data_IF_972076565433
#
_entry.id   IF_972076565433
#
_cell.length_a   1.000
_cell.length_b   1.000
_cell.length_c   1.000
_cell.angle_alpha   90.00
_cell.angle_beta   90.00
_cell.angle_gamma   90.00
#
_symmetry.space_group_name_H-M   'P 1'
#
loop_
_entity.id
_entity.type
_entity.pdbx_description
1 polymer ?
#
# COMPACT_ATOMS: atom_id res chain seq x y z
N UNK A 1 48.56 11.88 20.22
CA UNK A 1 47.07 11.90 20.78
C UNK A 1 46.04 12.59 19.79
N UNK A 2 45.02 12.04 19.26
CA UNK A 2 43.85 12.77 18.46
C UNK A 2 43.04 13.70 19.43
N UNK A 3 43.12 15.13 19.00
CA UNK A 3 42.63 16.03 19.06
C UNK A 3 41.23 15.60 19.36
N UNK A 4 40.50 16.63 19.97
CA UNK A 4 39.18 16.70 20.32
C UNK A 4 38.84 17.27 19.61
N UNK A 5 39.46 18.18 18.97
CA UNK A 5 38.48 18.75 17.38
C UNK A 5 38.89 17.52 16.45
N UNK A 6 39.37 17.12 16.24
CA UNK A 6 39.21 15.61 15.48
C UNK A 6 38.23 14.43 15.65
N UNK A 7 37.71 14.71 17.07
CA UNK A 7 36.50 13.24 17.21
C UNK A 7 35.57 14.33 16.87
N UNK A 8 35.23 15.90 17.47
CA UNK A 8 34.33 16.20 17.22
C UNK A 8 33.95 16.47 16.00
N UNK A 9 34.43 16.47 14.87
CA UNK A 9 34.73 16.56 13.40
C UNK A 9 34.28 15.02 13.15
N UNK A 10 34.80 13.98 13.38
CA UNK A 10 34.57 12.51 13.02
C UNK A 10 32.79 11.75 13.17
N UNK A 11 32.70 12.73 14.40
CA UNK A 11 31.01 11.91 15.14
C UNK A 11 29.96 12.95 14.39
N UNK A 12 30.51 14.50 14.02
CA UNK A 12 29.32 15.14 13.16
C UNK A 12 29.22 14.77 11.99
N UNK A 13 29.77 14.26 11.29
CA UNK A 13 30.30 13.64 10.07
C UNK A 13 29.29 12.34 9.92
N UNK A 14 29.36 11.23 10.97
CA UNK A 14 28.91 10.38 11.66
C UNK A 14 27.03 10.74 11.67
N UNK A 15 27.08 11.64 12.38
CA UNK A 15 25.86 11.92 12.65
C UNK A 15 25.33 12.46 11.39
N UNK A 16 25.81 13.21 10.73
CA UNK A 16 25.07 14.04 9.36
C UNK A 16 24.89 13.15 8.22
N UNK A 17 26.13 11.67 7.94
CA UNK A 17 25.72 10.54 7.33
C UNK A 17 24.44 9.38 7.59
N UNK A 18 24.31 9.03 8.99
CA UNK A 18 23.20 9.08 9.47
C UNK A 18 21.42 9.42 9.70
N UNK A 19 21.61 10.58 9.34
CA UNK A 19 20.63 11.34 9.52
C UNK A 19 20.51 11.07 7.77
N UNK A 20 21.17 11.09 6.72
CA UNK A 20 21.12 11.21 5.14
C UNK A 20 21.01 9.61 5.18
N UNK A 21 21.21 8.85 5.73
CA UNK A 21 20.35 7.31 5.79
C UNK A 21 19.05 7.00 6.07
N UNK A 22 18.84 7.96 7.46
CA UNK A 22 17.25 7.62 8.15
C UNK A 22 16.60 8.57 6.63
N UNK A 23 17.03 9.45 6.39
CA UNK A 23 15.71 10.37 5.63
C UNK A 23 15.37 9.99 4.07
N UNK A 24 16.01 8.86 3.69
CA UNK A 24 15.42 7.64 2.55
C UNK A 24 14.32 6.94 3.29
N UNK A 25 14.90 6.33 4.40
CA UNK A 25 14.27 5.53 5.01
C UNK A 25 12.76 5.78 4.81
N UNK A 26 12.74 6.54 6.11
CA UNK A 26 11.73 7.80 6.22
C UNK A 26 10.77 8.26 4.74
N UNK A 27 11.25 8.43 4.12
CA UNK A 27 10.45 9.22 3.14
C UNK A 27 9.58 7.85 2.56
N UNK A 28 10.55 6.57 2.68
CA UNK A 28 9.77 5.43 2.00
C UNK A 28 8.50 5.31 2.77
N UNK A 29 8.81 5.58 3.94
CA UNK A 29 7.96 5.11 5.02
C UNK A 29 6.80 5.88 5.10
N UNK A 30 6.72 7.48 4.74
CA UNK A 30 5.96 8.43 4.61
C UNK A 30 5.38 8.33 3.51
N UNK A 31 6.13 8.21 1.83
CA UNK A 31 5.32 7.39 0.78
C UNK A 31 4.42 5.95 0.91
N UNK A 32 4.46 5.11 1.89
CA UNK A 32 3.94 3.64 2.03
C UNK A 32 3.09 3.98 2.44
N UNK A 33 2.65 5.34 3.69
CA UNK A 33 1.68 5.56 4.59
C UNK A 33 0.64 6.65 3.88
N UNK A 34 0.86 7.42 2.67
CA UNK A 34 0.51 7.93 1.70
C UNK A 34 -0.06 7.09 1.24
N UNK A 35 0.18 6.37 0.08
CA UNK A 35 -0.40 4.89 -0.58
C UNK A 35 -1.30 4.25 0.48
N UNK A 36 -0.88 3.63 1.48
CA UNK A 36 -2.37 3.13 2.60
C UNK A 36 -3.11 4.42 2.78
N UNK A 37 -3.02 5.66 2.81
CA UNK A 37 -4.61 6.19 3.11
C UNK A 37 -5.03 6.55 1.90
N UNK A 38 -4.60 6.38 0.47
CA UNK A 38 -5.60 6.79 -0.84
C UNK A 38 -5.86 5.24 -0.57
N UNK A 39 -5.84 3.87 -0.20
CA UNK A 39 -6.06 2.58 -0.20
C UNK A 39 -7.37 2.94 0.41
N UNK A 40 -6.88 3.02 1.61
CA UNK A 40 -8.24 3.95 2.93
C UNK A 40 -9.31 4.32 1.99
N UNK A 41 -9.11 5.70 1.38
CA UNK A 41 -9.99 6.38 0.43
C UNK A 41 -10.59 5.75 -0.68
N UNK A 42 -10.00 5.00 -0.94
CA UNK A 42 -10.65 3.61 -2.17
C UNK A 42 -11.93 3.01 -1.30
N UNK A 43 -11.40 2.57 -0.53
CA UNK A 43 -11.86 1.41 0.20
C UNK A 43 -13.13 2.21 0.72
N UNK A 44 -13.85 3.79 1.22
CA UNK A 44 -14.21 4.02 1.47
C UNK A 44 -15.43 4.57 0.53
N UNK A 45 -15.00 4.56 -0.77
CA UNK A 45 -15.82 5.11 -2.02
C UNK A 45 -16.51 3.67 -2.53
N UNK A 46 -15.78 2.88 -2.29
CA UNK A 46 -16.43 0.99 -2.67
C UNK A 46 -17.53 0.55 -1.50
N UNK A 47 -17.34 1.00 -0.22
CA UNK A 47 -18.30 0.90 0.36
C UNK A 47 -19.86 1.44 1.04
N UNK A 48 -19.26 2.96 -0.34
CA UNK A 48 -20.31 4.00 -0.41
C UNK A 48 -21.40 3.62 -1.57
N UNK A 49 -21.21 3.01 -2.14
CA UNK A 49 -21.77 2.35 -2.98
C UNK A 49 -21.59 2.76 -4.77
N UNK A 50 -19.87 3.48 -4.50
CA UNK A 50 -19.04 4.34 -5.41
C UNK A 50 -19.29 3.52 -6.51
N UNK A 51 -18.85 2.19 -6.70
CA UNK A 51 -18.76 1.56 -7.79
C UNK A 51 -20.30 1.25 -9.13
N UNK A 52 -21.15 1.51 -8.29
CA UNK A 52 -22.82 1.75 -8.88
C UNK A 52 -22.55 3.02 -9.77
N UNK A 53 -22.48 4.77 -8.71
CA UNK A 53 -22.93 5.41 -8.89
C UNK A 53 -21.53 5.87 -10.08
N UNK A 54 -20.28 5.39 -10.35
CA UNK A 54 -19.42 5.52 -11.02
C UNK A 54 -20.13 4.65 -12.83
N UNK A 55 -20.47 3.44 -12.87
CA UNK A 55 -21.28 3.12 -13.27
C UNK A 55 -22.67 3.68 -13.95
N UNK A 56 -23.35 4.31 -12.98
CA UNK A 56 -23.97 5.68 -14.06
C UNK A 56 -23.71 6.39 -14.22
N UNK A 57 -22.51 7.15 -13.88
CA UNK A 57 -21.85 8.62 -14.44
C UNK A 57 -21.05 8.05 -15.99
N UNK A 58 -20.52 6.65 -15.67
CA UNK A 58 -20.25 6.48 -16.97
C UNK A 58 -21.52 6.45 -18.40
N UNK A 59 -22.23 6.03 -17.94
CA UNK A 59 -23.96 5.91 -18.92
C UNK A 59 -23.83 7.36 -18.95
N UNK A 60 -23.89 8.28 -18.01
CA UNK A 60 -24.50 9.65 -18.36
C UNK A 60 -23.42 10.44 -19.15
N UNK A 61 -22.13 10.35 -18.89
CA UNK A 61 -20.99 10.56 -19.51
C UNK A 61 -21.48 10.34 -21.17
N UNK A 62 -21.65 9.21 -21.59
CA UNK A 62 -21.60 8.71 -22.84
C UNK A 62 -22.53 8.81 -23.41
N UNK A 63 -23.67 9.10 -22.92
CA UNK A 63 -25.32 9.98 -24.12
C UNK A 63 -24.82 11.07 -23.83
N UNK A 64 -24.00 11.71 -23.19
CA UNK A 64 -23.82 13.23 -23.27
C UNK A 64 -22.87 13.40 -24.57
N UNK A 65 -22.50 12.37 -24.97
CA UNK A 65 -21.22 12.55 -26.06
C UNK A 65 -19.85 12.99 -25.23
N UNK A 66 -19.62 12.51 -23.99
CA UNK A 66 -18.34 13.04 -23.35
C UNK A 66 -17.31 12.09 -23.24
N UNK A 67 -17.18 11.30 -24.14
CA UNK A 67 -15.95 10.42 -24.66
C UNK A 67 -14.76 10.12 -23.57
N UNK A 68 -14.17 11.27 -23.40
CA UNK A 68 -12.90 11.73 -22.51
C UNK A 68 -13.54 11.44 -21.36
N UNK A 69 -14.55 11.82 -20.59
CA UNK A 69 -14.98 11.65 -19.30
C UNK A 69 -15.35 9.72 -19.08
N UNK A 70 -16.11 9.12 -20.41
CA UNK A 70 -16.51 8.12 -20.19
C UNK A 70 -15.00 7.17 -20.14
N UNK A 71 -14.29 7.39 -21.28
CA UNK A 71 -12.89 6.63 -21.00
C UNK A 71 -12.34 6.74 -19.74
N UNK A 72 -12.06 7.77 -19.19
CA UNK A 72 -11.72 7.85 -17.60
C UNK A 72 -12.37 6.95 -16.50
N UNK A 73 -13.51 6.76 -16.50
CA UNK A 73 -14.32 6.18 -16.11
C UNK A 73 -14.09 4.76 -16.07
N UNK A 74 -14.51 4.61 -17.56
CA UNK A 74 -14.00 3.26 -17.62
C UNK A 74 -12.70 3.07 -17.05
N UNK A 75 -11.36 3.54 -17.45
CA UNK A 75 -10.11 3.20 -16.83
C UNK A 75 -10.08 3.15 -15.03
N UNK A 76 -10.56 3.89 -14.54
CA UNK A 76 -10.73 3.69 -13.26
C UNK A 76 -11.95 2.48 -12.64
N UNK A 77 -13.12 2.21 -13.41
CA UNK A 77 -13.41 1.02 -12.88
C UNK A 77 -13.00 -0.94 -13.06
N UNK A 78 -12.01 -0.38 -14.68
CA UNK A 78 -10.90 -1.45 -15.01
C UNK A 78 -9.87 -1.36 -13.41
N UNK A 79 -9.50 -0.36 -12.64
CA UNK A 79 -8.79 -0.23 -11.76
C UNK A 79 -9.08 -1.38 -10.81
N UNK A 80 -10.09 -0.60 -9.99
CA UNK A 80 -11.39 -1.28 -9.56
C UNK A 80 -11.72 -2.84 -9.40
N UNK A 81 -11.89 -3.14 -10.86
CA UNK A 81 -11.74 -4.48 -10.97
C UNK A 81 -10.86 -5.47 -10.32
N UNK A 82 -9.17 -4.64 -11.01
CA UNK A 82 -8.09 -5.71 -10.78
C UNK A 82 -7.50 -5.84 -9.41
N UNK A 83 -7.46 -4.55 -8.46
CA UNK A 83 -7.36 -4.31 -7.26
C UNK A 83 -8.61 -5.24 -6.42
N UNK A 84 -9.63 -5.69 -6.86
CA UNK A 84 -10.52 -6.83 -6.64
C UNK A 84 -10.18 -8.24 -7.08
N UNK A 85 -9.46 -8.17 -8.04
CA UNK A 85 -9.26 -9.86 -7.99
C UNK A 85 -8.15 -10.31 -7.28
N UNK A 86 -7.15 -9.15 -6.88
CA UNK A 86 -5.69 -9.48 -6.27
C UNK A 86 -5.83 -9.77 -4.83
N UNK A 87 -7.12 -9.00 -3.97
CA UNK A 87 -7.19 -8.98 -3.13
C UNK A 87 -8.48 -10.79 -2.84
N UNK A 88 -9.19 -11.06 -3.79
CA UNK A 88 -9.64 -12.66 -3.80
C UNK A 88 -8.99 -13.89 -3.70
N UNK A 89 -7.63 -13.20 -4.88
CA UNK A 89 -6.48 -14.13 -4.86
C UNK A 89 -5.81 -14.08 -3.53
N UNK A 90 -5.41 -12.88 -2.53
CA UNK A 90 -4.84 -13.31 -1.62
C UNK A 90 -5.18 -13.86 -0.32
N UNK A 91 -6.89 -13.95 -0.06
CA UNK A 91 -7.85 -14.41 0.54
C UNK A 91 -7.76 -15.97 -0.05
N UNK A 92 -7.73 -16.56 -0.60
CA UNK A 92 -7.54 -17.79 -1.08
C UNK A 92 -6.09 -18.77 -0.83
N UNK A 93 -5.15 -18.07 -0.62
CA UNK A 93 -3.62 -18.44 -0.20
C UNK A 93 -2.96 -18.65 1.22
N UNK A 94 -4.11 -18.53 2.69
CA UNK A 94 -3.28 -17.80 3.44
C UNK A 94 -3.99 -18.82 4.32
N UNK A 95 -4.25 -19.86 4.33
CA UNK A 95 -5.14 -20.74 4.91
C UNK A 95 -4.49 -22.56 4.77
N UNK A 96 -3.14 -22.61 5.13
CA UNK A 96 -2.27 -24.02 5.04
C UNK A 96 -1.27 -24.05 6.04
N UNK A 97 -1.39 -24.81 7.03
CA UNK A 97 -1.00 -25.90 7.54
C UNK A 97 0.31 -25.56 8.99
N UNK A 98 -0.10 -24.78 10.10
CA UNK A 98 0.76 -24.84 11.19
C UNK A 98 -0.27 -25.87 12.23
N UNK A 99 -0.24 -27.35 11.48
CA UNK A 99 -1.09 -28.34 12.39
C UNK A 99 0.51 -28.86 13.39
N UNK A 100 -0.59 -28.51 14.56
CA UNK A 100 0.50 -28.97 15.68
C UNK A 100 1.40 -29.97 15.76
N UNK A 101 2.35 -30.33 15.74
CA UNK A 101 2.88 -31.65 16.13
C UNK A 101 3.47 -31.77 17.69
N UNK A 102 1.74 -31.98 17.95
CA UNK A 102 1.93 -32.11 19.70
C UNK A 102 2.29 -33.78 19.74
N UNK A 103 3.68 -33.82 20.22
CA UNK A 103 4.17 -34.35 20.31
C UNK A 103 4.40 -35.55 21.58
N UNK A 104 3.40 -36.88 21.52
CA UNK A 104 2.61 -37.47 22.33
C UNK A 104 4.42 -38.44 22.49
N UNK A 105 4.79 -37.60 23.41
CA UNK A 105 6.17 -38.10 24.55
C UNK A 105 5.19 -39.04 25.90
N UNK A 106 5.41 -40.51 25.97
CA UNK A 106 5.73 -41.14 26.70
C UNK A 106 4.44 -41.85 27.55
N UNK A 107 4.16 -43.13 26.74
CA UNK A 107 3.64 -44.43 27.56
C UNK A 107 4.21 -45.51 27.32
N UNK A 108 5.34 -46.32 27.97
CA UNK A 108 5.98 -47.54 27.82
C UNK A 108 6.96 -47.78 28.51
#
# INVERSE_FOLDING_TARGET
>A
MVSTAAVKRALSALASRTDTATRPAVAVIDEADAARADLRRAAEFVDADGLDRLDEAIAAAEHAGNEGAAKRGREARAAFRRFREVAADSDLGGGGDCGGDDGDERSK
#
